data_IF_131759133660
#
_entry.id   IF_131759133660
#
_cell.length_a   1.000
_cell.length_b   1.000
_cell.length_c   1.000
_cell.angle_alpha   90.00
_cell.angle_beta   90.00
_cell.angle_gamma   90.00
#
_symmetry.space_group_name_H-M   'P 1'
#
loop_
_entity.id
_entity.type
_entity.pdbx_description
1 polymer ?
#
# COMPACT_ATOMS: atom_id res chain seq x y z
N UNK A 1 13.94 0.01 -15.04
CA UNK A 1 14.04 1.08 -13.91
C UNK A 1 12.94 0.91 -13.08
N UNK A 2 12.63 2.21 -11.99
CA UNK A 2 11.88 1.81 -10.98
C UNK A 2 10.24 1.93 -11.21
N UNK A 3 9.68 2.41 -12.20
CA UNK A 3 8.80 2.87 -12.83
C UNK A 3 8.08 1.31 -13.24
N UNK A 4 9.11 0.61 -14.01
CA UNK A 4 8.96 -1.17 -14.28
C UNK A 4 8.59 -1.53 -13.42
N UNK A 5 9.77 -1.67 -12.48
CA UNK A 5 9.47 -2.65 -11.10
C UNK A 5 8.28 -2.49 -10.24
N UNK A 6 7.56 -0.89 -10.68
CA UNK A 6 6.44 -0.73 -10.26
C UNK A 6 5.47 -1.41 -10.72
N UNK A 7 5.51 -1.29 -11.85
CA UNK A 7 4.50 -2.02 -13.08
C UNK A 7 4.50 -3.35 -13.11
N UNK A 8 5.49 -3.90 -12.76
CA UNK A 8 5.81 -5.50 -13.20
C UNK A 8 5.40 -6.10 -11.78
N UNK A 9 5.25 -5.40 -10.57
CA UNK A 9 4.81 -5.98 -9.35
C UNK A 9 3.71 -5.12 -8.55
N UNK A 10 2.85 -4.40 -9.59
CA UNK A 10 1.54 -4.44 -9.33
C UNK A 10 0.48 -4.90 -10.08
N UNK A 11 -0.22 -5.50 -8.87
CA UNK A 11 -1.76 -6.71 -9.49
C UNK A 11 -2.71 -6.78 -10.85
N UNK A 12 -2.38 -4.74 -10.93
CA UNK A 12 -3.50 -4.10 -12.07
C UNK A 12 -2.63 -3.05 -12.37
N UNK A 13 -2.81 -2.18 -14.00
CA UNK A 13 -2.87 -1.61 -14.64
C UNK A 13 -3.36 -0.40 -13.87
N UNK A 14 -3.53 1.05 -14.04
CA UNK A 14 -4.61 2.19 -13.65
C UNK A 14 -5.86 1.74 -15.09
N UNK A 15 -5.29 1.32 -16.33
CA UNK A 15 -6.39 1.84 -17.06
C UNK A 15 -7.47 0.17 -16.58
N UNK A 16 -6.54 -0.98 -16.35
CA UNK A 16 -7.69 -1.57 -15.24
C UNK A 16 -8.48 -1.29 -14.09
N UNK A 17 -7.71 -0.66 -13.21
CA UNK A 17 -8.24 -0.77 -12.03
C UNK A 17 -9.46 1.04 -12.36
N UNK A 18 -9.43 1.53 -13.30
CA UNK A 18 -10.58 2.83 -14.26
C UNK A 18 -11.60 2.04 -14.82
N UNK A 19 -11.42 0.81 -15.22
CA UNK A 19 -12.51 -0.39 -15.90
C UNK A 19 -13.25 -1.22 -14.42
N UNK A 20 -12.93 -1.47 -13.53
CA UNK A 20 -13.09 -2.13 -12.52
C UNK A 20 -13.56 -1.38 -11.51
N UNK A 21 -13.60 0.14 -11.46
CA UNK A 21 -14.47 0.99 -10.74
C UNK A 21 -15.74 0.89 -11.69
N UNK A 22 -15.62 1.46 -13.04
CA UNK A 22 -16.75 1.29 -13.51
C UNK A 22 -18.00 0.40 -13.51
N UNK A 23 -17.57 -0.98 -13.05
CA UNK A 23 -18.16 -2.14 -13.27
C UNK A 23 -18.55 -2.59 -11.72
N UNK A 24 -18.15 -2.08 -10.54
CA UNK A 24 -18.01 -2.11 -9.35
C UNK A 24 -19.61 -1.99 -8.84
N UNK A 25 -19.89 -3.46 -8.19
CA UNK A 25 -20.87 -3.98 -7.81
C UNK A 25 -21.15 -3.62 -6.02
N UNK A 26 -21.69 -2.64 -5.95
CA UNK A 26 -22.19 -2.13 -4.81
C UNK A 26 -23.09 -3.02 -3.73
N UNK A 27 -23.52 -4.00 -4.54
CA UNK A 27 -25.14 -4.73 -3.97
C UNK A 27 -24.18 -5.83 -3.03
N UNK A 28 -22.80 -6.03 -3.57
CA UNK A 28 -22.03 -6.85 -2.71
C UNK A 28 -21.09 -6.34 -1.52
N UNK A 29 -21.33 -5.19 -1.39
CA UNK A 29 -20.80 -4.43 0.21
C UNK A 29 -21.67 -4.78 1.36
N UNK A 30 -23.11 -5.28 0.83
CA UNK A 30 -23.69 -6.24 2.20
C UNK A 30 -22.94 -7.02 2.61
N UNK A 31 -22.33 -7.93 2.03
CA UNK A 31 -21.13 -9.22 2.18
C UNK A 31 -20.47 -9.03 3.35
N UNK A 32 -19.58 -7.54 3.31
CA UNK A 32 -18.60 -7.32 4.19
C UNK A 32 -19.46 -6.95 5.74
N UNK A 33 -20.38 -6.73 5.39
CA UNK A 33 -21.14 -5.71 6.71
C UNK A 33 -22.11 -7.22 7.49
N UNK A 34 -21.91 -8.07 7.08
CA UNK A 34 -22.42 -9.01 7.94
C UNK A 34 -21.33 -10.14 8.15
N UNK A 35 -20.12 -10.15 7.52
CA UNK A 35 -18.91 -10.47 8.27
C UNK A 35 -19.20 -10.30 10.02
N UNK A 36 -18.53 -11.30 10.46
CA UNK A 36 -17.94 -10.94 12.14
C UNK A 36 -16.70 -9.99 11.97
N UNK A 37 -16.34 -9.65 13.29
CA UNK A 37 -15.23 -8.84 13.71
C UNK A 37 -13.88 -9.63 12.69
N UNK A 38 -14.39 -11.31 13.27
CA UNK A 38 -13.06 -11.78 13.69
C UNK A 38 -12.76 -12.30 11.70
N UNK A 39 -14.11 -12.45 11.06
CA UNK A 39 -13.47 -12.42 9.27
C UNK A 39 -13.71 -11.38 8.65
N UNK A 40 -14.12 -10.26 9.08
CA UNK A 40 -14.00 -8.73 8.46
C UNK A 40 -12.17 -8.85 8.71
N UNK A 41 -11.07 -8.94 9.94
CA UNK A 41 -10.05 -8.34 9.84
C UNK A 41 -9.23 -9.66 9.43
N UNK A 42 -9.51 -11.17 9.17
CA UNK A 42 -8.91 -12.11 8.74
C UNK A 42 -8.82 -11.84 6.97
N UNK A 43 -10.27 -11.34 6.47
CA UNK A 43 -9.99 -10.64 5.24
C UNK A 43 -8.90 -9.95 4.80
N UNK A 44 -8.89 -8.57 5.34
CA UNK A 44 -7.98 -7.69 5.50
C UNK A 44 -6.80 -8.19 5.76
N UNK A 45 -5.89 -8.74 6.86
CA UNK A 45 -4.91 -9.68 6.97
C UNK A 45 -4.54 -10.52 5.79
N UNK A 46 -5.35 -11.00 5.22
CA UNK A 46 -4.96 -11.57 3.50
C UNK A 46 -4.97 -10.95 2.78
N UNK A 47 -5.72 -10.06 2.63
CA UNK A 47 -5.28 -9.02 1.69
C UNK A 47 -4.08 -8.20 1.58
N UNK A 48 -4.04 -7.99 3.09
CA UNK A 48 -2.64 -7.50 3.18
C UNK A 48 -1.65 -8.27 3.00
N UNK A 49 -1.49 -9.46 3.17
CA UNK A 49 -0.24 -10.23 3.09
C UNK A 49 0.10 -10.62 1.39
N UNK A 50 -1.08 -10.46 0.78
CA UNK A 50 -0.57 -10.37 -0.91
C UNK A 50 -0.17 -9.07 -1.22
N UNK A 51 -0.62 -7.96 -0.73
CA UNK A 51 0.59 -6.34 -1.19
C UNK A 51 1.46 -6.89 -0.35
N UNK A 52 1.58 -7.06 0.27
CA UNK A 52 3.38 -7.56 1.05
C UNK A 52 4.29 -8.01 0.04
N UNK A 53 3.52 -9.28 -0.54
CA UNK A 53 4.30 -9.89 -1.29
C UNK A 53 5.00 -9.07 -2.42
N UNK A 54 3.60 -8.70 -2.97
CA UNK A 54 4.14 -8.25 -4.34
C UNK A 54 4.83 -6.69 -4.06
N UNK A 55 5.38 -5.75 -2.85
CA UNK A 55 5.99 -5.32 -1.78
C UNK A 55 7.42 -5.98 -2.00
N UNK A 56 7.31 -7.05 -1.67
CA UNK A 56 8.66 -7.49 -1.83
C UNK A 56 9.03 -7.98 -2.74
N UNK A 57 8.59 -8.07 -4.11
CA UNK A 57 8.64 -8.22 -5.51
C UNK A 57 9.12 -6.58 -6.02
N UNK A 58 9.13 -6.11 -5.30
CA UNK A 58 9.03 -4.27 -6.59
C UNK A 58 10.59 -4.60 -5.81
N UNK A 59 10.57 -4.76 -4.07
CA UNK A 59 11.93 -4.38 -3.70
C UNK A 59 13.30 -5.03 -4.35
N UNK A 60 12.80 -6.39 -4.42
CA UNK A 60 14.20 -7.40 -5.46
C UNK A 60 14.35 -6.52 -6.84
N UNK A 61 13.11 -5.53 -7.35
CA UNK A 61 13.06 -4.87 -8.67
C UNK A 61 14.13 -3.47 -8.37
N UNK A 62 13.99 -2.94 -7.39
CA UNK A 62 14.56 -1.80 -7.17
C UNK A 62 15.97 -1.41 -7.32
N UNK A 63 16.47 -1.08 -8.03
CA UNK A 63 18.03 -0.94 -8.24
C UNK A 63 19.21 -0.38 -7.36
N UNK A 64 20.02 -1.51 -6.51
CA UNK A 64 20.80 -1.50 -5.79
C UNK A 64 19.98 -2.24 -4.20
N UNK A 65 19.10 -2.41 -4.44
CA UNK A 65 17.98 -3.36 -2.80
C UNK A 65 18.86 -4.35 -3.27
N UNK A 66 18.74 -5.17 -3.98
CA UNK A 66 19.95 -7.08 -3.84
C UNK A 66 21.21 -6.61 -3.56
N UNK A 67 21.40 -5.81 -3.34
CA UNK A 67 22.86 -5.20 -3.27
C UNK A 67 23.55 -4.97 -1.39
N UNK A 68 22.27 -5.00 -0.69
CA UNK A 68 22.34 -4.58 0.76
C UNK A 68 22.50 -6.08 1.54
N UNK A 69 22.96 -6.13 2.61
CA UNK A 69 22.96 -7.47 3.35
C UNK A 69 21.81 -7.88 3.27
N UNK A 70 21.68 -9.16 3.52
CA UNK A 70 19.99 -9.61 4.45
C UNK A 70 19.21 -9.12 5.29
N UNK A 71 20.28 -8.73 6.41
CA UNK A 71 19.47 -8.13 7.17
C UNK A 71 18.85 -6.71 7.24
N UNK A 72 19.55 -6.40 6.22
CA UNK A 72 19.46 -4.80 5.86
C UNK A 72 18.16 -4.74 5.37
N UNK A 73 17.74 -5.57 3.75
CA UNK A 73 16.91 -5.76 3.34
C UNK A 73 15.39 -6.22 4.28
N UNK A 74 15.80 -7.25 5.15
CA UNK A 74 14.86 -7.63 5.97
C UNK A 74 14.12 -6.58 6.97
N UNK A 75 15.34 -5.79 7.90
CA UNK A 75 14.92 -4.41 8.60
C UNK A 75 13.81 -3.43 7.36
N UNK A 76 14.19 -3.26 6.21
CA UNK A 76 13.71 -2.37 5.24
C UNK A 76 12.22 -2.90 5.06
N UNK A 77 12.27 -4.02 4.68
CA UNK A 77 11.01 -4.38 4.25
C UNK A 77 10.04 -4.91 6.02
N UNK A 78 10.25 -5.01 7.08
CA UNK A 78 9.86 -4.92 7.88
C UNK A 78 9.09 -3.79 8.50
N UNK A 79 10.29 -2.57 8.18
CA UNK A 79 9.47 -0.70 8.72
C UNK A 79 8.69 -0.94 8.08
N UNK A 80 9.01 -0.75 6.21
CA UNK A 80 8.36 -0.01 5.14
C UNK A 80 7.33 -0.57 4.39
N UNK A 81 6.85 -2.25 4.45
CA UNK A 81 5.82 -2.85 3.78
C UNK A 81 4.55 -2.23 4.39
N UNK A 82 4.51 -2.00 5.21
CA UNK A 82 2.85 -1.53 5.67
C UNK A 82 2.98 -0.01 4.88
N UNK A 83 3.73 0.94 5.29
CA UNK A 83 3.91 2.25 4.92
C UNK A 83 3.35 1.80 2.98
N UNK A 84 4.34 1.13 2.33
CA UNK A 84 4.07 1.31 0.76
C UNK A 84 2.66 0.24 0.72
N UNK A 85 2.17 -0.46 1.30
CA UNK A 85 0.87 -0.87 1.17
C UNK A 85 -0.53 -0.01 1.08
N UNK A 86 0.22 1.01 2.14
CA UNK A 86 -0.68 2.45 2.12
C UNK A 86 -0.40 2.84 0.67
N UNK A 87 0.27 3.13 0.29
CA UNK A 87 0.84 4.20 -0.77
C UNK A 87 0.14 2.96 -2.06
N UNK A 88 0.65 1.70 -1.76
CA UNK A 88 -0.47 1.01 -3.53
C UNK A 88 -2.12 1.22 -3.35
N UNK A 89 -2.72 0.98 -1.47
CA UNK A 89 -4.25 1.48 -2.04
C UNK A 89 -4.29 2.45 -2.30
N UNK A 90 -3.65 3.77 -1.84
CA UNK A 90 -4.30 5.00 -2.92
C UNK A 90 -4.52 5.04 -4.54
N UNK A 91 -3.68 4.30 -4.97
CA UNK A 91 -4.28 3.62 -6.15
C UNK A 91 -5.68 2.78 -6.53
N UNK A 92 -6.36 2.47 -5.37
CA UNK A 92 -7.57 1.91 -5.58
C UNK A 92 -8.69 2.76 -4.82
N UNK A 93 -8.33 3.98 -4.69
CA UNK A 93 -8.97 5.10 -4.01
C UNK A 93 -9.83 5.88 -4.69
N UNK A 94 -11.37 5.73 -4.44
CA UNK A 94 -12.34 6.86 -5.06
C UNK A 94 -12.64 8.09 -4.22
N UNK A 95 -12.00 9.41 -4.55
CA UNK A 95 -12.08 10.62 -4.34
C UNK A 95 -13.65 10.83 -4.05
N UNK A 96 -14.63 10.74 -4.78
CA UNK A 96 -15.44 11.32 -5.38
C UNK A 96 -16.92 10.44 -4.65
N UNK A 97 -16.65 9.56 -3.81
CA UNK A 97 -17.22 8.43 -3.06
C UNK A 97 -16.55 7.96 -1.67
N UNK A 98 -15.50 8.33 -1.02
CA UNK A 98 -14.60 8.26 -0.26
C UNK A 98 -14.65 6.33 0.23
N UNK A 99 -14.56 5.49 -1.08
CA UNK A 99 -14.47 4.38 -0.99
C UNK A 99 -13.07 3.51 -1.59
N UNK A 100 -13.14 2.83 -1.08
CA UNK A 100 -11.92 2.05 -1.53
C UNK A 100 -12.38 0.90 -2.69
N UNK A 101 -11.68 0.67 -3.82
CA UNK A 101 -11.98 -0.73 -4.53
C UNK A 101 -11.13 -1.75 -4.55
N UNK A 102 -12.32 -2.39 -3.21
CA UNK A 102 -11.84 -4.13 -2.94
C UNK A 102 -12.32 -5.28 -3.95
N UNK A 103 -11.92 -5.92 -4.56
CA UNK A 103 -12.18 -6.31 -5.83
C UNK A 103 -13.10 -6.07 -6.86
N UNK A 104 -14.30 -5.99 -7.00
CA UNK A 104 -15.58 -5.87 -7.61
C UNK A 104 -16.39 -4.98 -7.11
N UNK A 105 -15.70 -4.65 -5.83
CA UNK A 105 -16.80 -3.58 -5.05
C UNK A 105 -15.99 -2.41 -4.56
N UNK A 106 -16.92 -1.40 -4.31
CA UNK A 106 -16.66 0.16 -3.27
C UNK A 106 -16.74 -0.14 -1.97
N UNK A 107 -15.46 -0.06 -1.37
CA UNK A 107 -16.17 -0.40 0.39
C UNK A 107 -15.23 1.25 0.86
N UNK A 108 -16.34 1.45 1.74
CA UNK A 108 -15.79 3.02 2.32
C UNK A 108 -15.49 1.75 4.04
N UNK A 109 -15.24 2.95 4.82
CA UNK A 109 -14.72 2.37 6.39
C UNK A 109 -15.68 2.31 7.26
N UNK A 110 -16.96 2.51 7.09
CA UNK A 110 -18.13 2.09 7.08
C UNK A 110 -18.57 0.34 8.26
N UNK A 111 -17.55 -0.03 6.75
CA UNK A 111 -18.07 -1.51 7.29
C UNK A 111 -17.29 -2.21 8.62
N UNK A 112 -16.20 -0.89 8.63
CA UNK A 112 -15.80 -1.89 9.93
C UNK A 112 -16.87 -1.17 11.36
N UNK A 113 -17.48 0.03 11.12
CA UNK A 113 -18.32 0.25 12.03
C UNK A 113 -19.55 -0.49 12.71
N UNK A 114 -20.17 -1.61 12.07
CA UNK A 114 -21.32 -2.34 12.78
C UNK A 114 -20.67 -3.79 13.29
N UNK A 115 -19.48 -3.72 13.95
CA UNK A 115 -18.63 -4.86 14.68
C UNK A 115 -18.39 -4.68 16.22
N UNK A 116 -17.50 -4.83 16.65
CA UNK A 116 -17.39 -4.72 18.11
C UNK A 116 -16.13 -4.37 18.00
N UNK A 117 -15.62 -3.48 17.38
CA UNK A 117 -14.66 -2.88 17.36
C UNK A 117 -14.29 -2.25 18.30
N UNK A 118 -12.72 -1.89 18.42
CA UNK A 118 -12.65 -1.55 19.89
C UNK A 118 -12.10 -0.06 19.19
N UNK A 119 -12.15 0.95 20.57
CA UNK A 119 -11.64 2.36 19.79
C UNK A 119 -10.13 2.48 19.15
N UNK A 120 -9.18 1.79 19.32
CA UNK A 120 -7.80 1.84 18.72
C UNK A 120 -8.20 1.23 17.26
N UNK A 121 -9.18 0.38 16.80
CA UNK A 121 -9.19 -0.28 15.68
C UNK A 121 -9.64 0.59 14.84
N UNK A 122 -10.94 1.22 15.36
CA UNK A 122 -11.87 2.56 14.36
C UNK A 122 -10.97 3.21 14.28
N UNK A 123 -9.37 3.99 15.14
CA UNK A 123 -9.10 5.13 14.77
C UNK A 123 -7.94 5.01 14.06
N UNK A 124 -7.44 3.51 13.89
CA UNK A 124 -6.08 3.05 13.03
C UNK A 124 -7.20 3.11 11.64
N UNK A 125 -8.48 2.74 11.32
CA UNK A 125 -9.00 3.02 10.01
C UNK A 125 -9.65 4.40 9.63
N UNK A 126 -9.65 5.29 10.53
CA UNK A 126 -10.43 6.70 10.41
C UNK A 126 -8.23 6.72 9.69
N UNK A 127 -7.61 7.07 10.65
CA UNK A 127 -6.34 7.25 10.01
C UNK A 127 -5.72 6.37 8.42
N UNK A 128 -5.69 5.66 8.58
CA UNK A 128 -5.78 4.73 7.30
C UNK A 128 -6.39 5.30 6.35
N UNK A 129 -7.92 5.63 5.71
CA UNK A 129 -8.40 6.25 5.30
C UNK A 129 -8.12 7.55 4.94
N UNK A 130 -7.59 8.34 5.60
CA UNK A 130 -7.34 9.63 5.71
C UNK A 130 -5.80 9.65 5.25
N UNK A 131 -5.03 9.49 5.69
CA UNK A 131 -3.40 9.46 4.37
C UNK A 131 -3.54 8.74 3.16
N UNK A 132 -4.33 7.69 2.89
CA UNK A 132 -5.04 7.27 1.70
C UNK A 132 -5.37 8.05 0.78
N UNK A 133 -6.64 8.89 1.35
CA UNK A 133 -7.49 10.10 0.89
C UNK A 133 -5.81 11.02 0.24
N UNK A 134 -5.14 11.52 1.73
CA UNK A 134 -4.62 12.61 1.35
C UNK A 134 -3.27 12.47 -0.11
N UNK A 135 -3.27 11.16 -0.09
CA UNK A 135 -2.13 10.83 -0.96
C UNK A 135 -2.44 10.62 -2.50
N UNK A 136 -3.95 9.75 -2.54
CA UNK A 136 -4.90 10.02 -3.64
C UNK A 136 -4.62 11.45 -4.26
N UNK A 137 -5.02 12.21 -3.47
CA UNK A 137 -5.23 13.88 -3.61
C UNK A 137 -4.38 14.80 -4.09
N UNK A 138 -3.13 14.37 -3.95
CA UNK A 138 -1.92 14.37 -4.81
C UNK A 138 -1.86 14.34 -6.84
N UNK A 139 -2.34 12.94 -6.86
CA UNK A 139 -2.81 12.74 -8.34
C UNK A 139 -1.75 12.34 -8.49
N UNK A 140 -0.38 11.57 -7.93
CA UNK A 140 0.45 11.16 -8.69
C UNK A 140 0.30 10.21 -9.69
N UNK A 141 1.33 10.45 -11.05
CA UNK A 141 1.41 10.00 -11.89
C UNK A 141 2.10 8.06 -11.29
N UNK A 142 1.93 7.09 -11.92
CA UNK A 142 2.28 5.73 -11.67
C UNK A 142 4.17 5.73 -11.76
N UNK A 143 4.58 6.80 -12.08
CA UNK A 143 6.46 7.15 -12.45
C UNK A 143 6.42 7.81 -10.55
N UNK A 144 5.55 9.04 -10.33
CA UNK A 144 6.07 9.38 -9.07
C UNK A 144 5.45 8.61 -8.24
N UNK A 145 4.72 7.88 -8.22
CA UNK A 145 4.10 6.69 -6.80
C UNK A 145 5.43 5.65 -6.44
N UNK A 146 6.12 5.40 -7.92
CA UNK A 146 7.06 4.63 -8.01
C UNK A 146 8.01 5.07 -7.10
N UNK A 147 8.99 6.26 -7.78
CA UNK A 147 9.72 6.89 -6.97
C UNK A 147 9.76 7.25 -5.56
N UNK A 148 8.30 7.77 -5.13
CA UNK A 148 7.97 7.52 -3.95
C UNK A 148 7.80 6.44 -3.37
N UNK A 149 7.70 5.22 -3.48
CA UNK A 149 8.15 3.92 -2.66
C UNK A 149 9.10 3.79 -2.65
N UNK A 150 9.85 4.11 -3.78
CA UNK A 150 11.39 3.47 -3.62
C UNK A 150 11.86 4.25 -2.59
N UNK A 151 11.76 5.47 -2.36
CA UNK A 151 12.29 6.48 -1.63
C UNK A 151 11.93 6.10 0.11
N UNK A 152 10.53 5.90 -0.11
CA UNK A 152 9.86 5.41 1.31
C UNK A 152 10.73 3.79 1.82
N UNK A 153 10.93 2.77 0.80
CA UNK A 153 11.42 1.21 0.89
C UNK A 153 13.13 1.74 1.73
N UNK A 154 13.91 2.74 1.08
CA UNK A 154 15.11 2.82 1.14
C UNK A 154 15.51 3.97 2.01
N UNK A 155 14.26 4.32 3.21
CA UNK A 155 14.40 5.25 4.50
C UNK A 155 15.70 4.58 5.41
N UNK A 156 16.92 5.54 5.08
CA UNK A 156 18.38 5.40 6.07
C UNK A 156 17.71 5.36 7.95
N UNK A 157 16.70 5.71 8.28
CA UNK A 157 16.51 6.09 9.63
C UNK A 157 15.77 4.74 10.43
N UNK A 158 15.75 3.90 9.73
CA UNK A 158 15.23 2.72 10.11
C UNK A 158 15.86 2.36 11.54
N UNK A 159 15.37 1.73 12.21
CA UNK A 159 15.98 0.93 13.62
C UNK A 159 16.85 -0.34 13.51
N UNK A 160 17.23 -0.39 13.74
CA UNK A 160 18.48 -1.66 13.20
C UNK A 160 19.31 -1.74 11.95
N UNK A 161 19.19 -1.01 11.25
CA UNK A 161 20.12 -0.81 9.88
C UNK A 161 21.35 -1.31 10.43
N UNK A 162 22.18 -1.65 9.46
CA UNK A 162 23.98 -1.95 9.60
C UNK A 162 24.95 -1.21 8.75
N UNK A 163 24.30 -0.81 7.56
CA UNK A 163 24.97 -0.16 6.63
C UNK A 163 23.75 1.07 6.54
N UNK A 164 23.91 2.15 6.98
CA UNK A 164 22.98 3.63 6.82
C UNK A 164 24.07 4.21 5.51
N UNK A 165 25.46 4.40 5.26
CA UNK A 165 25.97 4.83 4.49
C UNK A 165 25.35 4.70 2.84
N UNK A 166 25.80 3.13 2.87
CA UNK A 166 24.99 2.55 1.34
C UNK A 166 23.54 2.90 1.59
N UNK A 167 22.71 2.82 2.26
CA UNK A 167 21.48 2.93 1.92
C UNK A 167 20.80 4.45 2.10
N UNK A 168 21.68 5.09 2.61
CA UNK A 168 21.60 6.67 2.77
C UNK A 168 22.28 7.02 1.32
N UNK A 169 23.26 6.87 0.78
CA UNK A 169 23.65 7.07 -0.74
C UNK A 169 22.40 6.57 -1.53
N UNK A 170 21.75 5.28 -1.60
CA UNK A 170 20.50 4.69 -2.75
C UNK A 170 19.52 5.90 -2.68
N UNK A 171 19.53 5.99 -1.42
CA UNK A 171 18.03 6.91 -0.80
C UNK A 171 17.85 8.54 -1.84
N UNK A 172 19.09 8.69 -1.20
CA UNK A 172 19.55 10.10 -1.74
C UNK A 172 19.71 10.19 -3.84
N UNK A 173 20.03 8.86 -4.48
CA UNK A 173 19.63 8.54 -5.57
C UNK A 173 18.59 8.57 -6.20
N UNK A 174 17.40 8.27 -5.23
CA UNK A 174 15.77 8.45 -6.09
C UNK A 174 15.32 9.94 -5.54
N UNK A 175 16.05 10.68 -4.71
CA UNK A 175 15.10 11.89 -4.15
C UNK A 175 16.01 12.91 -5.43
N UNK A 176 16.84 12.91 -6.62
CA UNK A 176 17.35 13.45 -7.09
C UNK A 176 17.12 13.60 -8.55
N UNK A 177 16.05 12.35 -9.02
CA UNK A 177 15.86 12.13 -10.25
C UNK A 177 14.38 13.47 -10.44
#
# INVERSE_FOLDING_TARGET
GIAEAHAKSCLFTLEQIHEMFKKADQTKVNYFKRLSHEELWLECAQKLTCVIQQIIEFAKLVPGFLKLSQDDQIVLLKAGSFELAILRMSRYYDLSQNCVLYGDMLISQDVFYGQSSSSIEMKLILLLFEVVRGIAELKMTETELALYSAVVLLSPDRSGIKDILGISRLHRAMTKL
#
